data_IF_083441563810
#
_entry.id   IF_083441563810
#
_cell.length_a   1.000
_cell.length_b   1.000
_cell.length_c   1.000
_cell.angle_alpha   90.00
_cell.angle_beta   90.00
_cell.angle_gamma   90.00
#
_symmetry.space_group_name_H-M   'P 1'
#
loop_
_entity.id
_entity.type
_entity.pdbx_description
1 polymer ?
#
# COMPACT_ATOMS: atom_id res chain seq x y z
N UNK A 1 -4.40 -0.03 -28.23
CA UNK A 1 -4.49 -0.24 -26.49
C UNK A 1 -5.58 -0.27 -25.89
N UNK A 2 -6.25 -1.38 -25.69
CA UNK A 2 -7.48 -1.76 -25.25
C UNK A 2 -7.42 -2.07 -23.95
N UNK A 3 -7.51 -1.02 -22.58
CA UNK A 3 -7.22 -1.45 -21.62
C UNK A 3 -8.18 -2.53 -21.10
N UNK A 4 -8.04 -3.05 -20.22
CA UNK A 4 -8.66 -3.85 -19.61
C UNK A 4 -9.87 -3.17 -18.33
N UNK A 5 -11.35 -4.11 -18.62
CA UNK A 5 -12.54 -3.06 -17.57
C UNK A 5 -11.91 -2.96 -16.21
N UNK A 6 -10.95 -3.24 -15.65
CA UNK A 6 -10.70 -3.52 -14.48
C UNK A 6 -10.28 -2.39 -14.44
N UNK A 7 -9.01 -2.10 -15.01
CA UNK A 7 -8.27 -1.11 -15.21
C UNK A 7 -8.46 0.28 -15.49
N UNK A 8 -9.89 0.24 -16.23
CA UNK A 8 -10.97 1.03 -16.42
C UNK A 8 -11.53 1.71 -15.19
N UNK A 9 -11.93 0.48 -14.37
CA UNK A 9 -12.93 0.92 -12.92
C UNK A 9 -12.12 1.45 -12.12
N UNK A 10 -10.36 1.20 -12.00
CA UNK A 10 -9.51 2.10 -11.37
C UNK A 10 -9.41 2.86 -11.16
N UNK A 11 -9.26 3.04 -12.46
CA UNK A 11 -8.80 4.86 -13.13
C UNK A 11 -10.14 5.91 -12.84
N UNK A 12 -11.05 5.10 -12.98
CA UNK A 12 -12.13 6.15 -12.65
C UNK A 12 -12.47 6.38 -10.89
N UNK A 13 -11.99 5.26 -10.14
CA UNK A 13 -11.93 5.52 -8.66
C UNK A 13 -10.84 6.03 -8.12
N UNK A 14 -9.69 6.06 -8.54
CA UNK A 14 -8.54 6.91 -8.31
C UNK A 14 -8.40 8.43 -8.55
N UNK A 15 -9.38 8.74 -9.90
CA UNK A 15 -9.85 9.99 -10.06
C UNK A 15 -10.28 10.65 -8.85
N UNK A 16 -11.90 10.06 -8.41
CA UNK A 16 -12.32 10.20 -7.23
C UNK A 16 -11.36 10.00 -6.05
N UNK A 17 -11.19 9.63 -5.80
CA UNK A 17 -9.90 9.76 -4.50
C UNK A 17 -9.23 10.94 -4.63
N UNK A 18 -8.55 11.52 -5.85
CA UNK A 18 -7.94 12.28 -5.97
C UNK A 18 -8.71 13.71 -5.94
N UNK A 19 -10.53 13.75 -5.75
CA UNK A 19 -11.14 14.64 -4.93
C UNK A 19 -11.34 14.51 -4.02
N UNK A 20 -10.80 13.46 -3.07
CA UNK A 20 -11.57 13.41 -1.69
C UNK A 20 -12.51 12.45 -1.12
N UNK A 21 -12.76 11.70 -2.32
CA UNK A 21 -13.90 10.14 -2.14
C UNK A 21 -13.22 9.45 -1.32
N UNK A 22 -14.25 9.62 -0.28
CA UNK A 22 -13.33 8.29 0.84
C UNK A 22 -14.03 6.80 0.48
N UNK A 23 -15.17 6.91 -0.57
CA UNK A 23 -16.58 6.06 -0.65
C UNK A 23 -15.55 5.19 -1.15
N UNK A 24 -15.18 6.01 -2.79
CA UNK A 24 -14.36 5.73 -3.88
C UNK A 24 -12.55 5.02 -3.22
N UNK A 25 -12.20 5.37 -2.37
CA UNK A 25 -10.61 4.68 -1.45
C UNK A 25 -11.16 3.60 -0.96
N UNK A 26 -12.38 3.52 -0.44
CA UNK A 26 -12.49 2.13 0.10
C UNK A 26 -12.57 0.43 -1.08
N UNK A 27 -13.27 1.24 -1.95
CA UNK A 27 -13.38 0.59 -2.43
C UNK A 27 -11.91 0.06 -4.03
N UNK A 28 -10.88 1.39 -3.98
CA UNK A 28 -10.05 1.15 -4.45
C UNK A 28 -8.95 0.40 -3.43
N UNK A 29 -9.04 0.44 -2.48
CA UNK A 29 -8.25 -0.50 -1.46
C UNK A 29 -8.82 -1.85 -1.65
N UNK A 30 -10.12 -2.63 -1.06
CA UNK A 30 -10.71 -3.61 -1.76
C UNK A 30 -10.31 -3.95 -2.87
N UNK A 31 -9.75 -3.77 -4.11
CA UNK A 31 -9.78 -4.36 -5.21
C UNK A 31 -8.08 -4.44 -5.20
N UNK A 32 -7.28 -3.38 -4.18
CA UNK A 32 -5.89 -3.72 -4.92
C UNK A 32 -5.55 -4.19 -3.05
N UNK A 33 -5.89 -4.22 -1.77
CA UNK A 33 -5.12 -4.87 -0.70
C UNK A 33 -4.51 -6.20 -0.47
N UNK A 34 -5.27 -7.34 -1.22
CA UNK A 34 -4.78 -8.30 -1.04
C UNK A 34 -3.27 -8.07 -2.48
N UNK A 35 -3.04 -7.62 -3.36
CA UNK A 35 -1.84 -7.44 -4.26
C UNK A 35 -0.81 -6.43 -3.18
N UNK A 36 -1.07 -5.54 -3.04
CA UNK A 36 -0.13 -4.15 -2.09
C UNK A 36 0.01 -4.95 -1.00
N UNK A 37 -0.60 -6.26 0.09
CA UNK A 37 0.07 -6.85 0.89
C UNK A 37 0.97 -7.92 0.70
N UNK A 38 0.66 -8.67 -0.64
CA UNK A 38 1.58 -9.89 -1.10
C UNK A 38 2.68 -9.21 -1.44
N UNK A 39 2.85 -8.28 -1.61
CA UNK A 39 4.50 -6.99 -2.25
C UNK A 39 4.82 -6.63 -0.71
N UNK A 40 4.19 -6.51 0.33
CA UNK A 40 4.56 -5.91 1.50
C UNK A 40 5.46 -7.13 2.26
N UNK A 41 4.59 -8.18 2.29
CA UNK A 41 4.34 -9.60 3.23
C UNK A 41 6.18 -10.28 2.34
N UNK A 42 6.48 -9.62 0.92
CA UNK A 42 7.79 -10.37 0.36
C UNK A 42 9.08 -9.92 1.23
N UNK A 43 9.07 -8.32 1.40
CA UNK A 43 9.85 -7.76 2.13
C UNK A 43 9.60 -7.81 3.72
N UNK A 44 8.71 -8.08 4.10
CA UNK A 44 8.67 -8.09 5.37
C UNK A 44 7.99 -9.56 6.38
N UNK A 45 9.06 -10.00 7.01
CA UNK A 45 8.22 -11.38 7.28
C UNK A 45 8.20 -11.28 8.30
N UNK A 46 7.76 -10.61 9.50
CA UNK A 46 6.92 -10.27 10.89
C UNK A 46 5.50 -9.45 10.16
N UNK A 47 4.82 -9.97 10.23
CA UNK A 47 3.12 -9.98 10.29
C UNK A 47 2.68 -8.13 10.51
N UNK A 48 3.51 -8.35 12.10
CA UNK A 48 3.36 -6.86 13.09
C UNK A 48 3.34 -5.83 11.87
N UNK A 49 4.66 -5.79 10.85
CA UNK A 49 5.75 -4.82 10.60
C UNK A 49 4.88 -4.58 9.10
N UNK A 50 4.42 -5.87 8.97
CA UNK A 50 3.78 -5.57 6.95
C UNK A 50 1.83 -5.19 7.46
N UNK A 51 1.57 -5.23 8.68
CA UNK A 51 0.11 -4.97 8.97
C UNK A 51 0.32 -3.37 8.86
N UNK A 52 1.26 -3.01 10.06
CA UNK A 52 1.68 -1.00 10.09
C UNK A 52 2.11 -0.61 9.25
N UNK A 53 2.79 -1.42 8.07
CA UNK A 53 3.23 -0.38 6.83
C UNK A 53 2.48 -0.47 5.57
N UNK A 54 1.42 -1.87 5.70
CA UNK A 54 -0.16 -1.56 4.99
C UNK A 54 -0.92 -0.40 5.07
N UNK A 55 -1.15 -0.05 6.18
CA UNK A 55 -1.81 0.87 6.87
C UNK A 55 -0.99 2.56 6.50
N UNK A 56 -0.29 2.57 7.40
CA UNK A 56 0.50 3.68 6.90
C UNK A 56 0.63 4.39 5.08
N UNK A 57 0.93 3.10 4.17
CA UNK A 57 1.29 2.83 2.79
C UNK A 57 -0.56 3.35 2.09
N UNK A 58 -1.58 2.65 2.69
CA UNK A 58 -2.47 3.57 2.47
C UNK A 58 -2.83 4.43 2.56
N UNK A 59 -2.78 5.18 3.81
CA UNK A 59 -2.35 6.79 4.19
C UNK A 59 -1.64 7.73 3.18
N UNK A 60 -0.59 7.29 2.79
CA UNK A 60 0.26 7.73 1.79
C UNK A 60 -0.34 7.74 1.05
N UNK A 61 -1.02 6.69 -0.01
CA UNK A 61 -1.65 6.50 -0.99
C UNK A 61 -2.73 7.78 -0.96
N UNK A 62 -3.46 7.83 -0.02
CA UNK A 62 -4.99 8.89 -0.27
C UNK A 62 -4.09 10.62 0.12
N UNK A 63 -3.49 10.61 0.83
CA UNK A 63 -2.57 12.01 0.79
C UNK A 63 -2.01 12.05 -0.37
N UNK A 64 -1.24 11.05 -1.31
CA UNK A 64 -0.72 11.76 -2.59
C UNK A 64 -1.63 11.56 -3.78
N UNK A 65 -3.16 10.98 -3.58
CA UNK A 65 -3.53 10.58 -4.81
C UNK A 65 -3.83 11.38 -5.88
N UNK A 66 -4.15 12.96 -5.40
CA UNK A 66 -4.01 14.11 -6.40
C UNK A 66 -2.56 13.62 -7.38
N UNK A 67 -1.70 13.03 -6.85
CA UNK A 67 -0.40 13.46 -7.53
C UNK A 67 0.28 12.10 -8.39
N UNK A 68 -0.53 10.84 -7.55
CA UNK A 68 -0.76 9.65 -8.34
C UNK A 68 -1.25 9.54 -9.35
N UNK A 69 -2.53 10.31 -9.34
CA UNK A 69 -3.60 10.38 -10.53
C UNK A 69 -3.07 11.15 -11.73
N UNK A 70 -2.47 11.74 -11.58
CA UNK A 70 -1.47 12.33 -13.02
C UNK A 70 -0.21 11.38 -13.37
N UNK A 71 0.65 10.77 -12.59
CA UNK A 71 2.21 9.70 -13.09
C UNK A 71 0.78 8.70 -13.98
N UNK A 72 1.81 8.51 -15.32
CA UNK A 72 2.04 7.03 -16.15
C UNK A 72 1.61 6.02 -15.40
N UNK A 73 0.56 4.99 -16.66
CA UNK A 73 0.95 3.74 -16.15
C UNK A 73 -0.99 3.81 -14.99
N UNK A 74 -1.29 1.99 -14.71
CA UNK A 74 -2.45 2.06 -14.22
C UNK A 74 -2.36 2.16 -12.53
N UNK A 75 -3.75 2.22 -12.64
CA UNK A 75 -3.96 2.71 -10.98
C UNK A 75 -3.24 1.71 -10.04
N UNK A 76 -3.15 0.20 -10.22
CA UNK A 76 -2.59 -1.02 -9.91
C UNK A 76 -1.08 -0.87 -10.07
N UNK A 77 -0.46 -0.60 -11.22
CA UNK A 77 0.93 -0.23 -10.80
C UNK A 77 1.50 0.61 -10.16
N UNK A 78 1.02 1.50 -10.50
CA UNK A 78 1.42 3.33 -9.32
C UNK A 78 1.39 2.67 -7.81
N UNK A 79 0.53 2.03 -7.59
CA UNK A 79 0.02 1.61 -5.95
C UNK A 79 0.79 0.58 -5.67
N UNK A 80 1.31 -0.53 -6.36
CA UNK A 80 2.12 -1.54 -6.07
C UNK A 80 3.38 -1.34 -6.03
N UNK A 81 4.01 -0.05 -6.81
CA UNK A 81 5.45 0.63 -7.01
C UNK A 81 5.31 1.45 -5.86
N UNK A 82 4.19 1.88 -5.09
CA UNK A 82 4.01 3.05 -3.82
C UNK A 82 4.59 1.36 -2.95
N UNK A 83 3.93 0.67 -2.88
CA UNK A 83 4.10 -0.76 -2.09
C UNK A 83 5.82 -1.05 -1.40
N UNK A 84 6.46 -1.47 -3.34
CA UNK A 84 7.99 -1.70 -2.96
C UNK A 84 8.67 -0.58 -2.38
N UNK A 85 8.17 0.32 -2.70
CA UNK A 85 9.25 1.69 -2.48
C UNK A 85 8.80 1.55 -0.91
N UNK A 86 7.77 1.17 -0.44
CA UNK A 86 7.88 1.49 1.17
C UNK A 86 7.92 0.39 2.11
N UNK A 87 8.30 -1.01 1.53
CA UNK A 87 8.37 -1.95 1.94
C UNK A 87 10.24 -1.77 2.36
N UNK A 88 10.69 -1.20 1.21
CA UNK A 88 12.36 -1.31 1.13
C UNK A 88 12.89 0.28 1.71
N UNK A 89 12.18 1.22 2.07
CA UNK A 89 12.68 2.86 2.57
C UNK A 89 11.55 2.96 3.80
N UNK A 90 10.58 2.01 4.23
CA UNK A 90 9.46 2.42 4.98
C UNK A 90 9.94 3.05 6.47
N UNK A 91 9.26 4.40 7.10
CA UNK A 91 9.90 5.15 7.85
C UNK A 91 10.64 5.06 9.35
N UNK A 92 10.34 3.31 9.20
CA UNK A 92 10.52 2.98 10.71
C UNK A 92 9.50 1.54 11.37
N UNK A 93 9.28 0.92 10.72
CA UNK A 93 8.93 -0.34 11.17
C UNK A 93 9.80 -1.19 11.25
N UNK A 94 11.48 -1.33 10.60
CA UNK A 94 12.42 -1.65 10.59
C UNK A 94 12.62 -1.62 12.39
N UNK A 95 12.55 -0.51 13.29
CA UNK A 95 12.97 -0.22 14.60
C UNK A 95 11.90 -1.28 15.42
N UNK A 96 10.84 -1.38 14.87
CA UNK A 96 9.58 -1.75 15.56
C UNK A 96 9.72 -3.37 15.69
N UNK A 97 9.92 -4.22 14.37
CA UNK A 97 10.86 -5.23 14.45
C UNK A 97 11.86 -6.05 15.21
N UNK A 98 12.82 -4.93 15.96
CA UNK A 98 13.90 -5.45 16.54
C UNK A 98 13.24 -5.25 17.89
N UNK A 99 12.71 -4.53 18.04
CA UNK A 99 12.19 -4.21 19.83
C UNK A 99 11.24 -5.72 20.14
N UNK A 100 10.82 -6.20 19.23
CA UNK A 100 9.71 -7.35 19.47
C UNK A 100 10.61 -8.59 19.18
N UNK A 101 11.77 -8.73 18.90
CA UNK A 101 12.42 -9.98 18.66
C UNK A 101 13.54 -10.32 19.85
N UNK A 102 13.77 -9.16 20.60
CA UNK A 102 14.57 -9.21 21.94
C UNK A 102 14.22 -10.03 22.68
N UNK A 103 12.66 -9.70 23.22
CA UNK A 103 11.79 -10.11 23.71
C UNK A 103 11.54 -11.82 24.04
N UNK A 104 11.51 -12.01 23.09
CA UNK A 104 11.00 -13.69 23.08
C UNK A 104 12.63 -14.58 23.81
N UNK A 105 13.61 -14.32 24.11
CA UNK A 105 14.62 -14.52 24.39
C UNK A 105 15.27 -15.13 26.06
N UNK A 106 13.91 -14.05 26.69
CA UNK A 106 14.49 -14.31 27.97
C UNK A 106 12.98 -15.13 28.79
N UNK A 107 13.21 -16.54 28.52
CA UNK A 107 12.38 -17.36 29.67
C UNK A 107 12.76 -18.14 29.24
N UNK A 108 13.43 -18.91 30.19
CA UNK A 108 14.12 -20.15 30.56
C UNK A 108 15.68 -19.77 30.90
#
# INVERSE_FOLDING_TARGET
MNRSPAARVQGKLMRAVAAGDSVAFSRLYDILSVATYTVLRRYLPDQADADIAMKAMWVSVWQNASALSHEPGTPAEKIVAVAERWAQTGPGWQSASESGSVRRAATT
#
